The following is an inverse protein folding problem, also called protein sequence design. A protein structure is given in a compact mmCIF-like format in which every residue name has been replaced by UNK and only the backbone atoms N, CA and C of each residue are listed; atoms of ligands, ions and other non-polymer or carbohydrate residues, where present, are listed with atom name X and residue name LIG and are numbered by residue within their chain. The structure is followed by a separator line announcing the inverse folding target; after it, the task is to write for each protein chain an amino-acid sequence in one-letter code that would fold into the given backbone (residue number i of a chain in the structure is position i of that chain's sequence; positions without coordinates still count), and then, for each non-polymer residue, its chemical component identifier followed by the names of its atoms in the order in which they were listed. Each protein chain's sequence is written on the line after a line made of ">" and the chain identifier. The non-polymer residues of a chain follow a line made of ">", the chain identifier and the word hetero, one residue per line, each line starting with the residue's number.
data_IF_404724115523
#
_entry.id   IF_404724115523
#
_cell.length_a   1.000
_cell.length_b   1.000
_cell.length_c   1.000
_cell.angle_alpha   90.00
_cell.angle_beta   90.00
_cell.angle_gamma   90.00
#
_symmetry.space_group_name_H-M   'P 1'
#
loop_
_entity.id
_entity.type
_entity.pdbx_description
1 polymer ?
#
# COMPACT_ATOMS: atom_id res chain seq x y z
N UNK A 1 1.31 12.59 9.41
CA UNK A 1 2.78 13.24 8.84
C UNK A 1 2.32 12.86 7.86
N UNK A 2 2.86 13.95 6.62
CA UNK A 2 2.08 13.52 5.02
C UNK A 2 3.27 12.21 4.38
N UNK A 3 2.88 11.35 3.38
CA UNK A 3 2.99 10.27 2.50
C UNK A 3 4.37 11.11 2.02
N UNK A 4 5.88 11.26 1.87
CA UNK A 4 6.62 11.46 1.07
C UNK A 4 7.97 10.48 0.96
N UNK A 5 9.02 11.00 -0.19
CA UNK A 5 10.39 9.57 0.05
C UNK A 5 10.59 9.75 1.54
N UNK A 6 11.18 8.62 1.32
CA UNK A 6 12.04 7.81 2.70
C UNK A 6 10.65 7.78 3.91
N UNK A 7 9.28 7.64 3.11
CA UNK A 7 8.66 7.53 4.38
C UNK A 7 8.12 6.01 4.70
N UNK A 8 8.07 5.18 5.37
CA UNK A 8 7.28 3.62 5.92
C UNK A 8 5.91 4.25 5.92
N UNK A 9 5.18 3.45 5.01
CA UNK A 9 3.40 4.07 4.71
C UNK A 9 2.72 2.30 5.56
N UNK A 10 1.77 2.34 6.64
CA UNK A 10 1.46 1.09 6.44
C UNK A 10 0.29 1.82 5.93
N UNK A 11 -0.71 0.85 5.39
CA UNK A 11 -1.73 0.87 4.62
C UNK A 11 -2.88 -0.40 4.58
N UNK A 12 -3.57 -0.33 4.19
CA UNK A 12 -4.90 -1.15 4.03
C UNK A 12 -5.78 -1.13 2.73
N UNK A 13 -5.57 -2.24 1.86
CA UNK A 13 -6.33 -1.60 0.38
C UNK A 13 -7.27 -2.98 0.05
N UNK A 14 -8.05 -2.58 -0.60
CA UNK A 14 -9.25 -3.18 -1.39
C UNK A 14 -8.92 -3.40 -2.69
N UNK A 15 -8.48 -3.90 -3.83
CA UNK A 15 -8.53 -4.26 -4.86
C UNK A 15 -9.33 -4.89 -5.57
N UNK A 16 -9.95 -4.91 -6.35
CA UNK A 16 -11.58 -4.75 -7.49
C UNK A 16 -11.00 -4.57 -8.56
N UNK A 17 -11.66 -5.60 -9.97
CA UNK A 17 -11.84 -5.59 -11.55
C UNK A 17 -12.40 -4.93 -11.67
N UNK A 18 -12.52 -4.51 -13.13
CA UNK A 18 -13.59 -3.68 -14.12
C UNK A 18 -15.27 -4.84 -13.83
N UNK A 19 -14.61 -6.48 -13.63
CA UNK A 19 -15.70 -7.14 -13.56
C UNK A 19 -16.46 -7.25 -11.79
N UNK A 20 -16.16 -6.64 -11.25
CA UNK A 20 -16.43 -6.66 -9.67
C UNK A 20 -16.10 -7.70 -8.69
N UNK A 21 -14.49 -8.60 -9.36
CA UNK A 21 -14.29 -9.40 -8.97
C UNK A 21 -13.26 -9.04 -7.70
N UNK A 22 -13.09 -8.93 -6.83
CA UNK A 22 -12.20 -8.38 -5.76
C UNK A 22 -10.86 -9.53 -5.90
N UNK A 23 -9.59 -9.12 -6.70
CA UNK A 23 -8.68 -9.21 -6.47
C UNK A 23 -7.87 -9.56 -4.83
N UNK A 24 -7.70 -8.73 -4.43
CA UNK A 24 -7.30 -8.35 -2.60
C UNK A 24 -8.36 -7.63 -2.03
N UNK A 25 -8.30 -7.89 -0.83
CA UNK A 25 -9.31 -7.39 0.02
C UNK A 25 -8.49 -7.52 2.31
N UNK A 26 -8.23 -5.83 2.51
CA UNK A 26 -7.02 -6.45 3.11
C UNK A 26 -7.85 -4.82 4.49
N UNK A 27 -9.25 -4.47 3.96
CA UNK A 27 -9.79 -3.64 4.37
C UNK A 27 -10.14 -3.76 6.14
N UNK A 28 -10.42 -4.95 6.54
CA UNK A 28 -10.82 -6.12 7.62
C UNK A 28 -9.24 -6.59 8.18
N UNK A 29 -8.10 -6.58 7.73
CA UNK A 29 -7.27 -7.01 7.57
C UNK A 29 -5.83 -6.38 8.24
N UNK A 30 -4.57 -7.47 8.76
CA UNK A 30 -3.30 -6.22 9.00
C UNK A 30 -2.88 -5.05 7.84
N UNK A 31 -2.51 -4.57 7.95
CA UNK A 31 -1.51 -3.02 7.01
C UNK A 31 -0.66 -3.77 6.64
N UNK A 32 -0.62 -3.64 5.51
CA UNK A 32 1.04 -4.14 4.53
C UNK A 32 1.89 -2.54 4.55
N UNK A 33 3.09 -2.99 5.23
CA UNK A 33 3.79 -1.61 5.10
C UNK A 33 4.74 -1.92 3.66
N UNK A 34 4.97 -0.42 3.35
CA UNK A 34 6.06 -0.04 2.18
C UNK A 34 6.74 0.67 2.50
N UNK A 35 7.87 1.14 1.57
CA UNK A 35 8.82 2.24 1.79
C UNK A 35 8.52 2.87 0.17
N UNK A 36 7.93 4.37 0.66
CA UNK A 36 7.58 5.26 -0.17
C UNK A 36 9.06 5.94 -1.01
N UNK A 37 9.34 5.97 -2.45
CA UNK A 37 10.65 6.90 -3.37
C UNK A 37 11.46 5.50 -3.64
N UNK A 38 11.40 4.48 -3.13
CA UNK A 38 12.23 3.36 -3.30
C UNK A 38 12.09 2.73 -4.23
N UNK A 39 10.84 2.54 -5.23
CA UNK A 39 10.13 1.96 -6.03
C UNK A 39 9.73 -0.05 -5.80
N UNK A 40 9.58 0.24 -4.73
CA UNK A 40 8.76 -1.04 -3.81
C UNK A 40 7.23 -1.91 -4.87
N UNK A 41 6.66 -0.09 -4.75
CA UNK A 41 5.09 -0.51 -5.01
C UNK A 41 5.66 0.05 -6.47
N UNK A 42 4.19 0.05 -7.15
CA UNK A 42 3.96 0.59 -8.60
C UNK A 42 4.08 2.18 -8.61
N UNK A 43 4.96 2.34 -10.07
CA UNK A 43 4.56 4.23 -9.32
C UNK A 43 3.78 4.70 -9.71
N UNK A 44 2.46 4.27 -10.32
CA UNK A 44 1.38 5.12 -10.15
C UNK A 44 1.06 5.02 -9.18
N UNK A 45 0.88 4.05 -8.57
CA UNK A 45 -0.04 3.34 -6.42
C UNK A 45 0.89 4.67 -5.66
N UNK A 46 2.10 4.87 -6.37
CA UNK A 46 2.92 5.18 -4.93
C UNK A 46 2.65 6.93 -5.65
N UNK A 47 2.12 7.15 -6.61
CA UNK A 47 1.85 8.73 -6.83
C UNK A 47 1.02 9.38 -6.15
N UNK A 48 -0.33 8.65 -6.54
CA UNK A 48 -2.04 8.42 -5.85
C UNK A 48 -1.74 8.82 -4.23
N UNK A 49 -0.58 8.02 -3.72
CA UNK A 49 -0.29 7.46 -2.50
C UNK A 49 0.18 8.99 -1.75
N UNK A 50 1.06 9.96 -2.66
CA UNK A 50 1.53 11.06 -1.79
C UNK A 50 0.94 12.25 -1.77
N UNK A 51 1.65 12.39 -0.35
CA UNK A 51 0.91 14.09 -0.05
C UNK A 51 -0.47 12.86 0.96
N UNK A 52 -1.00 12.21 1.21
CA UNK A 52 -1.67 11.59 1.57
C UNK A 52 -1.71 11.88 3.28
N UNK A 53 -2.26 11.61 4.76
CA UNK A 53 -1.81 11.54 6.05
C UNK A 53 -2.27 10.52 6.44
N UNK A 54 -1.85 10.50 7.62
CA UNK A 54 -2.52 8.93 8.23
C UNK A 54 -3.87 9.62 8.97
N UNK A 55 -4.96 8.54 8.79
CA UNK A 55 -6.25 8.34 8.16
C UNK A 55 -6.96 8.50 7.22
N UNK A 56 -6.13 9.13 6.51
CA UNK A 56 -6.49 9.58 4.80
C UNK A 56 -7.20 7.98 4.42
N UNK A 57 -8.59 8.25 3.34
CA UNK A 57 -8.35 7.24 2.58
C UNK A 57 -8.95 8.00 1.27
N UNK A 58 -8.46 7.05 0.47
CA UNK A 58 -8.42 7.56 -1.20
C UNK A 58 -9.02 6.55 -1.85
N UNK A 59 -9.60 5.97 -2.84
CA UNK A 59 -9.96 5.54 -3.87
C UNK A 59 -9.76 6.11 -5.49
N UNK A 60 -8.77 5.29 -6.12
CA UNK A 60 -8.29 5.62 -7.54
C UNK A 60 -8.73 3.98 -7.77
N UNK A 61 -8.18 4.68 -9.85
CA UNK A 61 -8.26 3.26 -11.23
C UNK A 61 -6.88 3.15 -11.66
N UNK A 62 -6.47 1.78 -11.26
CA UNK A 62 -5.86 1.72 -12.19
C UNK A 62 -5.73 0.62 -13.81
N UNK A 63 -5.50 1.63 -14.82
CA UNK A 63 -5.48 1.00 -15.53
C UNK A 63 -4.05 1.11 -16.50
N UNK A 64 -4.14 0.29 -17.88
CA UNK A 64 -3.18 -0.05 -18.82
C UNK A 64 -2.58 1.72 -18.99
N UNK A 65 -3.39 2.74 -19.62
CA UNK A 65 -2.96 4.14 -19.31
C UNK A 65 -2.04 4.90 -18.06
N UNK A 66 -2.70 4.15 -17.30
CA UNK A 66 -1.97 5.15 -15.89
C UNK A 66 -0.72 4.22 -15.26
N UNK A 67 -0.25 2.88 -15.89
CA UNK A 67 1.08 2.91 -16.13
C UNK A 67 1.45 1.26 -15.27
N UNK A 68 0.50 0.37 -15.55
CA UNK A 68 0.56 -0.69 -15.62
C UNK A 68 0.53 -1.83 -16.63
N UNK A 69 1.99 -1.71 -17.62
CA UNK A 69 1.75 -2.68 -18.45
C UNK A 69 2.17 -3.89 -18.28
N UNK A 70 0.78 -4.57 -18.79
CA UNK A 70 0.05 -5.66 -19.14
C UNK A 70 -1.22 -6.08 -18.33
N UNK A 71 -1.88 -4.96 -18.13
CA UNK A 71 -3.44 -5.44 -17.20
C UNK A 71 -4.16 -5.04 -18.66
N UNK A 72 -5.08 -6.11 -18.93
CA UNK A 72 -6.47 -5.93 -20.05
C UNK A 72 -7.16 -5.35 -19.12
N UNK A 73 -7.61 -5.15 -18.12
CA UNK A 73 -8.78 -4.59 -17.14
C UNK A 73 -8.39 -3.55 -16.53
N UNK A 74 -9.57 -2.80 -15.96
CA UNK A 74 -9.27 -1.65 -14.50
C UNK A 74 -9.67 -2.07 -13.59
N UNK A 75 -8.98 -1.68 -12.59
CA UNK A 75 -8.74 -2.26 -11.35
C UNK A 75 -9.02 -0.74 -10.57
N UNK A 76 -10.53 -0.96 -9.82
CA UNK A 76 -10.85 0.09 -8.56
C UNK A 76 -9.65 -0.69 -7.46
N UNK A 77 -9.41 0.61 -7.10
CA UNK A 77 -8.25 0.73 -5.40
C UNK A 77 -8.85 1.78 -4.51
N UNK A 78 -9.23 1.11 -3.64
CA UNK A 78 -9.49 1.61 -2.18
C UNK A 78 -8.15 1.46 -1.34
N UNK A 79 -7.39 2.53 -0.43
CA UNK A 79 -7.11 2.13 0.25
C UNK A 79 -6.99 3.36 1.84
N UNK A 80 -6.59 2.40 1.97
CA UNK A 80 -6.74 3.79 3.98
C UNK A 80 -5.30 3.63 4.29
N UNK A 81 -4.77 4.61 4.76
CA UNK A 81 -3.16 5.10 5.56
C UNK A 81 -3.44 4.90 6.76
N UNK A 82 -3.19 3.77 6.95
CA UNK A 82 -3.11 3.33 8.65
C UNK A 82 -2.06 4.43 9.73
N UNK A 83 -0.99 4.02 9.14
CA UNK A 83 0.31 4.90 9.66
C UNK A 83 1.37 5.34 8.91
N UNK A 84 2.12 6.61 9.01
CA UNK A 84 3.10 7.37 8.29
C UNK A 84 4.38 7.76 8.97
N UNK A 85 5.53 7.38 8.56
CA UNK A 85 7.22 7.21 9.68
C UNK A 85 7.81 7.46 8.58
N UNK A 86 8.95 8.23 9.31
CA UNK A 86 10.74 7.98 8.39
C UNK A 86 10.90 6.33 8.31
N UNK A 87 11.13 6.39 7.47
CA UNK A 87 12.49 5.01 7.34
C UNK A 87 13.73 5.13 8.09
N UNK A 88 13.73 4.18 8.84
CA UNK A 88 15.04 4.21 9.47
C UNK A 88 16.47 3.67 8.49
N UNK A 89 17.75 4.33 8.71
CA UNK A 89 18.92 4.58 7.98
C UNK A 89 18.64 2.50 7.04
N UNK A 90 18.44 1.53 7.82
CA UNK A 90 18.50 0.49 7.69
C UNK A 90 17.36 -0.28 6.39
N UNK A 91 15.97 0.35 6.75
CA UNK A 91 15.31 -0.14 5.49
C UNK A 91 15.76 1.04 4.84
N UNK A 92 16.11 2.44 4.82
CA UNK A 92 16.82 3.13 3.52
C UNK A 92 17.60 2.55 2.59
N UNK A 93 18.49 1.83 3.30
CA UNK A 93 19.83 1.15 2.43
C UNK A 93 18.86 -0.54 2.11
N UNK A 94 18.62 -1.31 2.86
CA UNK A 94 18.53 -2.29 2.51
C UNK A 94 16.46 -2.29 1.58
N UNK A 95 15.98 -1.30 1.64
CA UNK A 95 14.87 -1.38 0.89
C UNK A 95 13.41 -1.78 1.83
N UNK A 96 12.17 -2.00 1.38
CA UNK A 96 11.27 -2.38 2.42
C UNK A 96 9.99 -2.92 1.71
N UNK A 97 10.25 -4.26 1.46
CA UNK A 97 9.20 -4.70 0.26
C UNK A 97 8.16 -4.76 1.21
N UNK A 98 6.43 -4.15 0.56
CA UNK A 98 5.40 -5.14 1.19
C UNK A 98 5.56 -6.14 1.82
N UNK A 99 5.26 -5.92 3.11
CA UNK A 99 5.61 -7.22 4.05
C UNK A 99 4.20 -7.23 4.63
N UNK A 100 3.13 -8.12 5.02
CA UNK A 100 2.15 -8.02 5.60
C UNK A 100 3.21 -7.98 7.33
N UNK A 101 3.10 -7.73 8.29
CA UNK A 101 3.65 -7.70 9.75
C UNK A 101 3.50 -9.55 10.39
N UNK A 102 4.81 -9.90 9.78
CA UNK A 102 4.68 -11.69 10.30
C UNK A 102 4.23 -11.64 11.86
N UNK A 103 3.93 -10.49 12.39
CA UNK A 103 3.76 -10.68 14.05
C UNK A 103 1.92 -10.98 13.86
N UNK A 104 1.36 -11.03 13.51
CA UNK A 104 0.20 -12.30 13.16
C UNK A 104 0.46 -13.13 14.45
N UNK A 105 0.02 -12.87 15.66
CA UNK A 105 -0.48 -13.71 16.20
C UNK A 105 -1.58 -12.93 16.13
N UNK A 106 -2.73 -14.27 16.12
CA UNK A 106 -4.30 -14.65 16.22
C UNK A 106 -5.01 -13.75 17.52
N UNK A 107 -5.82 -13.73 17.75
CA UNK A 107 -6.34 -13.43 19.18
C UNK A 107 -6.02 -14.28 19.96
N UNK A 108 -5.06 -15.05 20.23
CA UNK A 108 -4.01 -15.73 21.31
C UNK A 108 -2.70 -15.77 21.14
N UNK A 109 -2.34 -14.06 21.27
CA UNK A 109 -0.78 -14.03 21.11
C UNK A 109 0.30 -14.76 21.11
N UNK A 110 1.41 -14.37 20.89
CA UNK A 110 2.42 -15.24 20.31
C UNK A 110 2.86 -15.34 21.68
N UNK A 111 2.69 -16.91 22.03
CA UNK A 111 3.36 -17.64 23.25
C UNK A 111 5.33 -17.80 23.33
#
# INVERSE_FOLDING_TARGET
>A
MKIEDKTVVSIRYKMENSKGEILEDILDGLPINYLHGHGTILPSLEAELKGLNEGDEKQFFLSKETGFEGLDDEFHIRVIVDKVRYASEEELEKGLNPLMLDDYCGPKGCC
#
